data_IF_679225545535
#
_entry.id   IF_679225545535
#
_cell.length_a   1.000
_cell.length_b   1.000
_cell.length_c   1.000
_cell.angle_alpha   90.00
_cell.angle_beta   90.00
_cell.angle_gamma   90.00
#
_symmetry.space_group_name_H-M   'P 1'
#
loop_
_entity.id
_entity.type
_entity.pdbx_description
1 polymer ?
#
# COMPACT_ATOMS: atom_id res chain seq x y z
N UNK A 1 18.60 -96.66 -52.98
CA UNK A 1 17.70 -96.83 -53.76
C UNK A 1 16.60 -96.01 -53.00
N UNK A 2 16.02 -94.64 -52.85
CA UNK A 2 15.14 -93.92 -52.64
C UNK A 2 14.04 -94.20 -52.05
N UNK A 3 13.41 -92.87 -51.05
CA UNK A 3 13.13 -91.89 -51.41
C UNK A 3 12.25 -91.51 -49.84
N UNK A 4 12.68 -90.40 -49.13
CA UNK A 4 11.06 -89.86 -48.65
C UNK A 4 10.28 -90.30 -47.61
N UNK A 5 9.59 -89.69 -46.76
CA UNK A 5 9.58 -88.18 -45.84
C UNK A 5 8.69 -88.18 -45.07
N UNK A 6 8.78 -87.69 -44.25
CA UNK A 6 7.54 -86.66 -43.19
C UNK A 6 8.59 -85.76 -42.31
N UNK A 7 7.94 -85.15 -41.80
CA UNK A 7 8.37 -83.62 -41.04
C UNK A 7 7.85 -83.87 -39.72
N UNK A 8 9.50 -83.45 -38.81
CA UNK A 8 9.43 -83.18 -37.09
C UNK A 8 8.71 -81.63 -37.10
N UNK A 9 7.72 -81.31 -35.97
CA UNK A 9 7.59 -80.18 -35.93
C UNK A 9 7.70 -79.81 -34.20
N UNK A 10 8.55 -79.46 -33.27
CA UNK A 10 8.98 -79.18 -32.16
C UNK A 10 7.78 -78.32 -31.62
N UNK A 11 7.43 -78.56 -30.17
CA UNK A 11 7.35 -77.16 -29.53
C UNK A 11 6.44 -77.90 -28.07
N UNK A 12 6.97 -77.32 -26.77
CA UNK A 12 7.62 -76.52 -26.44
C UNK A 12 6.75 -75.55 -25.40
N UNK A 13 7.45 -76.03 -24.14
CA UNK A 13 6.74 -75.72 -22.81
C UNK A 13 6.38 -74.07 -22.32
N UNK A 14 5.54 -73.78 -21.77
CA UNK A 14 5.96 -72.98 -20.09
C UNK A 14 4.55 -72.32 -19.84
N UNK A 15 4.62 -72.66 -18.40
CA UNK A 15 3.08 -72.24 -17.80
C UNK A 15 2.79 -70.84 -17.80
N UNK A 16 1.83 -70.60 -16.62
CA UNK A 16 1.20 -69.13 -16.42
C UNK A 16 1.63 -68.34 -15.54
N UNK A 17 2.35 -67.13 -15.69
CA UNK A 17 2.52 -66.50 -14.59
C UNK A 17 1.38 -65.34 -15.01
N UNK A 18 1.23 -65.44 -13.36
CA UNK A 18 -0.54 -64.19 -12.98
C UNK A 18 0.00 -62.93 -12.94
N UNK A 19 -0.18 -62.15 -13.79
CA UNK A 19 0.39 -60.78 -13.55
C UNK A 19 -0.31 -59.87 -13.03
N UNK A 20 -0.58 -59.45 -11.78
CA UNK A 20 -1.47 -58.98 -11.32
C UNK A 20 -1.05 -57.06 -11.24
N UNK A 21 -1.96 -57.06 -12.50
CA UNK A 21 -2.02 -54.88 -12.72
C UNK A 21 -2.55 -54.47 -11.71
N UNK A 22 -1.85 -53.96 -11.21
CA UNK A 22 -1.90 -52.39 -9.76
C UNK A 22 -2.48 -51.04 -11.02
N UNK A 23 -3.76 -51.23 -10.99
CA UNK A 23 -4.34 -49.85 -11.46
C UNK A 23 -4.29 -48.87 -10.30
N UNK A 24 -3.46 -48.31 -10.86
CA UNK A 24 -3.20 -46.57 -10.21
C UNK A 24 -3.86 -45.83 -10.71
N UNK A 25 -5.43 -45.54 -10.39
CA UNK A 25 -6.07 -44.51 -10.38
C UNK A 25 -5.62 -43.36 -9.95
N UNK A 26 -4.82 -42.82 -10.88
CA UNK A 26 -4.38 -41.34 -10.78
C UNK A 26 -5.78 -40.61 -10.65
N UNK A 27 -5.91 -39.78 -9.39
CA UNK A 27 -7.23 -39.21 -8.90
C UNK A 27 -6.49 -37.87 -9.41
N UNK A 28 -6.85 -36.75 -10.70
CA UNK A 28 -6.80 -35.73 -10.65
C UNK A 28 -6.98 -34.61 -9.18
N UNK A 29 -5.69 -34.28 -8.21
CA UNK A 29 -6.06 -33.68 -7.48
C UNK A 29 -6.26 -32.33 -7.96
N UNK A 30 -7.16 -31.49 -8.34
CA UNK A 30 -7.53 -29.85 -8.91
C UNK A 30 -5.98 -29.51 -7.81
N UNK A 31 -5.63 -29.03 -8.83
CA UNK A 31 -4.41 -27.90 -8.82
C UNK A 31 -5.03 -27.07 -8.67
N UNK A 32 -5.56 -26.80 -6.76
CA UNK A 32 -6.13 -25.02 -6.74
C UNK A 32 -4.84 -24.46 -6.83
N UNK A 33 -4.76 -23.38 -8.07
CA UNK A 33 -4.46 -22.09 -8.68
C UNK A 33 -5.48 -21.54 -7.89
N UNK A 34 -5.61 -21.51 -6.34
CA UNK A 34 -5.71 -20.23 -5.27
C UNK A 34 -5.48 -18.91 -6.23
N UNK A 35 -6.41 -18.62 -7.16
CA UNK A 35 -6.48 -17.49 -7.16
C UNK A 35 -5.72 -16.51 -6.50
N UNK A 36 -4.57 -15.90 -6.34
CA UNK A 36 -3.68 -14.83 -5.69
C UNK A 36 -4.51 -13.59 -6.10
N UNK A 37 -5.66 -13.67 -4.90
CA UNK A 37 -6.26 -12.67 -5.09
C UNK A 37 -5.57 -11.57 -4.33
N UNK A 38 -4.99 -10.81 -4.96
CA UNK A 38 -3.84 -9.64 -4.98
C UNK A 38 -4.42 -8.66 -3.56
N UNK A 39 -3.82 -8.82 -2.85
CA UNK A 39 -4.06 -7.80 -1.21
C UNK A 39 -4.81 -6.80 -1.78
N UNK A 40 -5.88 -5.83 -1.45
CA UNK A 40 -6.17 -5.02 -1.07
C UNK A 40 -6.05 -3.90 -0.48
N UNK A 41 -6.13 -2.91 -0.60
CA UNK A 41 -5.09 -1.71 0.12
C UNK A 41 -5.68 -0.01 -0.27
N UNK A 42 -7.06 0.44 1.13
CA UNK A 42 -7.26 1.61 0.81
C UNK A 42 -5.80 2.51 1.66
N UNK A 43 -5.61 3.78 0.46
CA UNK A 43 -5.10 4.80 1.20
C UNK A 43 -5.90 6.25 1.93
N UNK A 44 -5.63 6.44 2.82
CA UNK A 44 -6.61 7.57 3.40
C UNK A 44 -5.48 8.93 4.04
N UNK A 45 -5.81 9.76 3.38
CA UNK A 45 -4.92 11.10 2.97
C UNK A 45 -5.65 11.94 3.53
N UNK A 46 -5.07 13.09 4.34
CA UNK A 46 -5.31 13.83 4.41
C UNK A 46 -5.85 15.62 3.13
N UNK A 47 -4.08 15.42 2.46
CA UNK A 47 -3.69 15.88 1.86
C UNK A 47 -3.19 15.77 0.56
N UNK A 48 -3.56 16.57 -0.94
CA UNK A 48 -2.91 16.40 -2.24
C UNK A 48 -1.60 15.98 -2.40
N UNK A 49 -0.61 14.91 -1.60
CA UNK A 49 1.03 15.13 -1.81
C UNK A 49 1.01 13.15 -0.63
N UNK A 50 0.40 13.58 0.54
CA UNK A 50 0.53 12.66 1.31
C UNK A 50 0.60 11.26 0.69
N UNK A 51 0.34 10.80 -0.45
CA UNK A 51 0.69 9.59 -0.92
C UNK A 51 1.92 9.64 -1.34
N UNK A 52 2.63 10.44 -1.09
CA UNK A 52 4.04 10.10 -1.39
C UNK A 52 5.09 9.38 -0.44
N UNK A 53 4.14 9.45 0.92
CA UNK A 53 4.73 8.95 1.90
C UNK A 53 4.61 7.43 1.83
N UNK A 54 3.74 6.59 0.86
CA UNK A 54 3.47 5.03 0.56
C UNK A 54 4.36 4.81 -0.48
N UNK A 55 4.72 5.43 -1.65
CA UNK A 55 5.04 5.50 -3.19
C UNK A 55 5.43 4.26 -3.30
N UNK A 56 6.39 3.84 -2.33
CA UNK A 56 7.63 2.57 -2.98
C UNK A 56 6.73 1.21 -2.20
N UNK A 57 6.23 1.64 -0.97
CA UNK A 57 5.18 -0.25 -0.60
C UNK A 57 4.02 -0.17 -2.06
N UNK A 58 3.45 1.04 -2.05
CA UNK A 58 2.03 1.00 -3.58
C UNK A 58 2.44 0.76 -4.90
N UNK A 59 4.34 1.05 -5.16
CA UNK A 59 4.56 0.68 -6.69
C UNK A 59 5.14 -0.92 -6.44
N UNK A 60 5.28 -1.72 -5.12
CA UNK A 60 5.98 -2.86 -5.00
C UNK A 60 4.01 -3.70 -4.89
N UNK A 61 3.62 -3.50 -4.25
CA UNK A 61 2.53 -3.59 -4.21
C UNK A 61 1.31 -4.08 -5.90
N UNK A 62 1.41 -2.99 -5.96
CA UNK A 62 0.85 -3.20 -7.80
C UNK A 62 1.35 -3.42 -8.69
N UNK A 63 2.33 -3.23 -8.97
CA UNK A 63 3.59 -3.50 -9.95
C UNK A 63 4.07 -5.21 -10.06
N UNK A 64 4.75 -5.75 -8.55
CA UNK A 64 5.06 -6.86 -8.20
C UNK A 64 4.37 -7.79 -7.55
N UNK A 65 3.22 -7.23 -7.11
CA UNK A 65 2.92 -8.51 -6.20
C UNK A 65 1.31 -8.57 -6.59
N UNK A 66 0.85 -7.77 -7.61
CA UNK A 66 -0.32 -7.81 -7.92
C UNK A 66 -1.79 -7.25 -7.59
N UNK A 67 -1.36 -6.71 -6.22
CA UNK A 67 -2.32 -6.01 -5.30
C UNK A 67 -3.26 -4.72 -5.73
N UNK A 68 -3.92 -4.49 -5.18
CA UNK A 68 -5.03 -3.33 -5.89
C UNK A 68 -5.06 -1.88 -4.82
N UNK A 69 -4.47 -1.23 -5.38
CA UNK A 69 -4.50 0.42 -4.26
C UNK A 69 -5.20 0.85 -4.87
N UNK A 70 -6.30 1.40 -3.58
CA UNK A 70 -7.12 2.65 -3.95
C UNK A 70 -6.87 3.91 -3.53
N UNK A 71 -7.67 5.02 -3.02
CA UNK A 71 -6.91 6.49 -2.63
C UNK A 71 -8.43 6.86 -2.19
N UNK A 72 -8.54 7.30 -0.81
CA UNK A 72 -9.47 8.62 -0.11
C UNK A 72 -8.82 9.35 0.25
N UNK A 73 -8.85 11.01 -0.48
CA UNK A 73 -8.74 12.03 -0.14
C UNK A 73 -9.61 12.70 0.98
N UNK A 74 -9.07 12.88 2.03
CA UNK A 74 -10.28 13.52 2.94
C UNK A 74 -10.24 15.06 2.23
N UNK A 75 -9.22 15.88 2.34
CA UNK A 75 -9.68 17.33 2.12
C UNK A 75 -9.90 17.76 0.46
N UNK A 76 -10.21 19.35 0.30
CA UNK A 76 -9.99 19.90 -1.24
C UNK A 76 -8.26 20.46 -0.94
N UNK A 77 -7.70 20.28 -0.35
CA UNK A 77 -6.44 20.44 -0.68
C UNK A 77 -5.84 22.14 -1.01
N UNK A 78 -6.80 23.27 -0.64
CA UNK A 78 -7.04 24.53 -1.08
C UNK A 78 -5.61 25.55 0.52
N UNK A 79 -5.43 25.06 0.98
CA UNK A 79 -5.13 25.29 2.22
C UNK A 79 -3.58 25.79 2.14
N UNK A 80 -2.89 24.68 1.48
CA UNK A 80 -1.10 24.85 1.39
C UNK A 80 -0.12 25.61 0.17
N UNK A 81 -1.70 27.24 0.09
CA UNK A 81 -1.45 27.65 -1.42
C UNK A 81 0.28 28.33 -1.24
N UNK A 82 0.31 28.71 0.09
CA UNK A 82 2.06 29.98 -0.09
C UNK A 82 3.09 29.50 -0.67
N UNK A 83 3.44 28.08 -1.13
CA UNK A 83 4.34 27.39 -1.72
C UNK A 83 4.11 26.93 -2.88
N UNK A 84 2.86 27.52 -3.80
CA UNK A 84 2.70 27.16 -4.83
C UNK A 84 4.07 28.32 -6.06
N UNK A 85 4.09 29.32 -5.67
CA UNK A 85 4.66 29.91 -6.66
C UNK A 85 5.76 29.32 -7.58
N UNK A 86 6.17 28.23 -7.27
CA UNK A 86 6.78 27.70 -8.76
C UNK A 86 6.30 27.07 -9.64
N UNK A 87 4.95 27.05 -9.15
CA UNK A 87 3.87 26.45 -10.17
C UNK A 87 3.36 27.36 -10.77
N UNK A 88 2.76 28.35 -10.51
CA UNK A 88 2.35 29.83 -11.15
C UNK A 88 2.74 29.70 -12.35
N UNK A 89 4.03 29.61 -13.30
CA UNK A 89 4.12 30.02 -14.53
C UNK A 89 3.56 28.53 -15.43
N UNK A 90 3.67 27.17 -14.48
CA UNK A 90 3.21 26.33 -15.28
C UNK A 90 1.43 25.83 -15.27
N UNK A 91 0.93 26.63 -14.63
CA UNK A 91 -0.43 26.90 -14.25
C UNK A 91 -1.45 28.30 -14.66
N UNK A 92 -0.35 29.38 -15.26
CA UNK A 92 -0.86 30.60 -15.83
C UNK A 92 -1.90 31.29 -14.64
N UNK A 93 -1.73 30.80 -13.24
CA UNK A 93 -2.49 31.23 -11.92
C UNK A 93 -1.65 31.95 -10.86
N UNK A 94 -1.81 32.98 -10.68
CA UNK A 94 -1.03 33.36 -9.23
C UNK A 94 -1.57 32.45 -7.69
N UNK A 95 -1.40 31.23 -7.86
CA UNK A 95 -1.57 30.69 -7.13
C UNK A 95 -0.92 30.90 -5.31
N UNK A 96 -0.17 32.04 -5.51
CA UNK A 96 -0.05 32.30 -4.03
C UNK A 96 -0.99 33.54 -3.78
N UNK A 97 -1.89 34.20 -4.45
CA UNK A 97 -3.58 34.95 -3.82
C UNK A 97 -4.28 33.81 -3.40
N UNK A 98 -4.91 34.10 -2.19
CA UNK A 98 -5.81 33.07 -1.21
C UNK A 98 -6.99 32.67 -2.24
N UNK A 99 -7.27 34.03 -3.21
CA UNK A 99 -8.92 33.73 -3.51
C UNK A 99 -8.53 32.73 -4.53
N UNK A 100 -7.65 33.21 -5.62
CA UNK A 100 -6.96 32.74 -6.70
C UNK A 100 -6.70 30.79 -6.17
N UNK A 101 -6.02 30.57 -5.38
CA UNK A 101 -5.43 29.87 -4.60
C UNK A 101 -7.21 28.69 -4.29
N UNK A 102 -7.87 29.16 -3.47
CA UNK A 102 -9.04 28.36 -3.09
C UNK A 102 -9.80 28.31 -4.40
N UNK A 103 -9.66 29.34 -5.02
CA UNK A 103 -10.86 28.44 -6.92
C UNK A 103 -10.26 27.44 -7.34
N UNK A 104 -8.82 27.61 -7.56
CA UNK A 104 -8.23 26.66 -8.46
C UNK A 104 -7.14 25.69 -7.72
N UNK A 105 -6.67 25.84 -6.78
CA UNK A 105 -5.68 24.86 -6.31
C UNK A 105 -6.52 22.91 -5.82
N UNK A 106 -7.62 22.92 -5.68
CA UNK A 106 -8.34 21.91 -5.61
C UNK A 106 -8.29 21.20 -6.71
N UNK A 107 -8.96 21.68 -7.87
CA UNK A 107 -9.24 20.87 -9.25
C UNK A 107 -7.28 20.67 -9.53
N UNK A 108 -6.41 21.33 -9.62
CA UNK A 108 -4.81 21.50 -9.88
C UNK A 108 -4.55 20.13 -9.03
N UNK A 109 -4.73 20.17 -7.68
CA UNK A 109 -4.40 19.22 -6.85
C UNK A 109 -4.50 18.24 -7.14
N UNK A 110 -5.81 17.61 -6.90
CA UNK A 110 -6.30 16.54 -7.61
C UNK A 110 -6.24 15.33 -8.99
N UNK A 111 -5.77 16.41 -9.91
CA UNK A 111 -4.54 16.32 -11.38
C UNK A 111 -3.42 15.63 -10.88
N UNK A 112 -2.56 16.46 -10.05
CA UNK A 112 -1.53 16.07 -9.19
C UNK A 112 -1.24 14.75 -8.91
N UNK A 113 -2.07 14.59 -8.02
CA UNK A 113 -2.45 13.36 -7.17
C UNK A 113 -2.65 11.80 -8.05
N UNK A 114 -3.73 12.27 -9.12
CA UNK A 114 -3.87 11.20 -9.87
C UNK A 114 -2.25 11.24 -10.62
N UNK A 115 -2.06 12.49 -11.55
CA UNK A 115 -0.73 11.85 -11.83
C UNK A 115 0.15 11.54 -11.04
N UNK A 116 0.42 11.66 -10.32
CA UNK A 116 1.28 11.36 -9.18
C UNK A 116 1.09 9.27 -8.87
N UNK A 117 -0.71 9.16 -8.33
CA UNK A 117 -0.92 7.55 -8.07
C UNK A 117 -1.09 7.01 -9.82
N UNK A 118 -1.10 7.46 -10.78
CA UNK A 118 -0.64 6.60 -11.91
C UNK A 118 0.49 5.94 -12.22
N UNK A 119 1.71 6.89 -11.45
CA UNK A 119 3.13 6.27 -11.48
C UNK A 119 2.86 4.95 -10.24
N UNK A 120 2.49 4.76 -9.41
CA UNK A 120 2.71 4.01 -8.78
C UNK A 120 1.32 2.78 -8.34
N UNK A 121 0.81 3.31 -9.74
CA UNK A 121 -0.81 2.42 -9.96
C UNK A 121 -1.98 2.38 -8.63
N UNK A 122 -2.15 3.27 -8.12
CA UNK A 122 -3.63 4.10 -7.77
C UNK A 122 -4.63 3.41 -8.85
N UNK A 123 -5.71 3.05 -8.54
CA UNK A 123 -6.66 2.47 -9.41
C UNK A 123 -8.17 3.72 -9.46
N UNK A 124 -8.87 3.75 -7.84
CA UNK A 124 -9.67 4.75 -7.73
C UNK A 124 -8.92 5.89 -7.01
N UNK A 125 -10.12 6.78 -6.69
CA UNK A 125 -10.07 7.92 -6.29
C UNK A 125 -11.36 8.68 -5.26
N UNK A 126 -11.37 8.66 -4.18
CA UNK A 126 -12.50 8.75 -3.61
C UNK A 126 -12.45 10.58 -2.76
N UNK A 127 -12.68 11.31 -3.31
CA UNK A 127 -12.79 12.95 -3.11
C UNK A 127 -13.77 13.33 -2.01
N UNK A 128 -13.84 13.26 -1.03
CA UNK A 128 -14.69 13.50 0.40
C UNK A 128 -15.12 15.30 0.49
N UNK A 129 -13.75 16.44 -0.12
CA UNK A 129 -14.27 18.00 -0.44
C UNK A 129 -14.37 18.34 1.15
N UNK A 130 -13.60 17.78 2.35
CA UNK A 130 -13.51 18.37 3.34
C UNK A 130 -12.97 19.91 3.31
N UNK A 131 -13.25 20.79 3.97
CA UNK A 131 -12.22 22.03 3.80
C UNK A 131 -10.62 21.84 4.48
N UNK A 132 -9.41 22.77 3.39
CA UNK A 132 -8.35 22.52 3.86
C UNK A 132 -7.75 24.22 4.24
N UNK A 133 -8.32 24.74 5.68
CA UNK A 133 -8.60 25.59 5.57
C UNK A 133 -6.81 26.39 6.17
N UNK A 134 -6.13 26.85 7.47
CA UNK A 134 -4.86 27.05 7.66
C UNK A 134 -4.26 26.00 8.26
N UNK A 135 -3.16 26.11 8.82
CA UNK A 135 -2.22 24.99 9.48
C UNK A 135 -2.64 24.96 10.99
N UNK A 136 -3.04 24.18 11.57
CA UNK A 136 -3.04 23.67 13.08
C UNK A 136 -2.57 22.36 13.81
N UNK A 137 -1.74 22.47 14.71
CA UNK A 137 -1.45 21.03 15.46
C UNK A 137 -2.66 20.50 16.21
N UNK A 138 -3.66 20.98 16.56
CA UNK A 138 -4.98 20.72 16.73
C UNK A 138 -5.83 20.13 16.40
N UNK A 139 -5.74 18.66 16.52
CA UNK A 139 -6.93 17.68 16.07
C UNK A 139 -8.20 17.68 16.65
N UNK A 140 -8.32 18.14 17.65
CA UNK A 140 -9.81 18.70 18.04
C UNK A 140 -10.78 19.74 17.33
N UNK A 141 -10.06 20.73 16.85
CA UNK A 141 -10.47 21.84 16.02
C UNK A 141 -10.63 20.97 14.75
N UNK A 142 -9.70 20.18 14.34
CA UNK A 142 -10.46 19.72 12.88
C UNK A 142 -11.68 18.61 13.28
N UNK A 143 -11.49 18.15 14.12
CA UNK A 143 -12.51 17.05 13.86
C UNK A 143 -13.94 17.42 14.15
N UNK A 144 -13.85 18.88 15.43
CA UNK A 144 -15.40 19.27 15.98
C UNK A 144 -15.58 20.38 14.67
N UNK A 145 -14.91 21.23 14.11
CA UNK A 145 -15.57 22.57 13.54
C UNK A 145 -14.77 23.00 12.37
N UNK A 146 -13.64 22.08 12.23
CA UNK A 146 -13.79 22.37 10.33
C UNK A 146 -14.11 21.08 9.39
N UNK A 147 -13.80 19.93 10.15
CA UNK A 147 -14.31 19.03 9.15
C UNK A 147 -15.86 18.27 9.79
N UNK A 148 -16.79 17.95 8.64
CA UNK A 148 -17.71 17.05 9.14
C UNK A 148 -17.43 15.86 9.25
N UNK A 149 -16.92 15.48 10.81
CA UNK A 149 -16.31 14.46 11.08
C UNK A 149 -17.12 13.03 10.75
N UNK A 150 -19.03 13.47 11.35
CA UNK A 150 -19.36 12.01 11.33
C UNK A 150 -20.10 11.40 9.55
N UNK A 151 -20.03 12.42 8.83
CA UNK A 151 -19.64 12.62 7.35
C UNK A 151 -18.81 12.16 6.58
N UNK A 152 -17.22 12.16 6.82
CA UNK A 152 -16.25 11.59 6.72
C UNK A 152 -15.90 10.19 7.31
N UNK A 153 -16.41 10.00 8.47
CA UNK A 153 -16.67 8.26 9.19
C UNK A 153 -17.35 7.57 7.98
N UNK A 154 -18.39 7.88 7.84
CA UNK A 154 -19.29 7.26 7.64
C UNK A 154 -18.70 6.45 6.23
N UNK A 155 -18.81 7.73 5.18
CA UNK A 155 -17.98 7.60 3.75
C UNK A 155 -16.82 6.57 3.69
N UNK A 156 -15.83 6.94 4.73
CA UNK A 156 -14.81 6.16 4.86
C UNK A 156 -15.14 4.51 5.14
N UNK A 157 -16.40 4.48 5.96
CA UNK A 157 -16.85 3.15 6.51
C UNK A 157 -17.71 2.26 5.74
N UNK A 158 -18.48 3.52 4.31
CA UNK A 158 -19.43 2.64 2.87
C UNK A 158 -18.00 2.49 2.01
N UNK A 159 -16.34 2.84 1.67
CA UNK A 159 -15.59 2.33 1.31
C UNK A 159 -14.78 1.53 1.74
N UNK A 160 -14.63 0.75 3.12
CA UNK A 160 -14.09 -0.33 3.33
C UNK A 160 -15.49 -1.62 3.27
N UNK A 161 -16.64 -1.54 3.50
CA UNK A 161 -17.18 -2.45 3.32
C UNK A 161 -17.55 -2.50 2.07
N UNK A 162 -17.45 -1.87 1.54
CA UNK A 162 -17.85 -1.94 -0.29
C UNK A 162 -16.54 -2.30 -1.15
N UNK A 163 -15.37 -2.39 -0.70
CA UNK A 163 -14.32 -2.13 -0.82
C UNK A 163 -13.52 -3.18 -0.81
N UNK A 164 -13.99 -4.05 0.53
CA UNK A 164 -13.67 -5.61 0.96
C UNK A 164 -11.71 -5.26 1.14
N UNK A 165 -11.28 -3.92 1.60
CA UNK A 165 -9.74 -3.80 1.65
C UNK A 165 -9.50 -4.87 2.54
N UNK A 166 -7.95 -5.29 2.45
CA UNK A 166 -7.32 -6.50 3.81
C UNK A 166 -6.50 -5.46 4.50
N UNK A 167 -5.90 -3.93 3.98
CA UNK A 167 -5.29 -3.17 4.36
C UNK A 167 -6.19 -1.87 4.49
N UNK A 168 -6.01 -0.80 5.44
CA UNK A 168 -5.77 1.12 5.55
C UNK A 168 -4.62 1.21 5.60
N UNK A 169 -3.84 2.37 4.82
CA UNK A 169 -3.02 2.70 5.20
C UNK A 169 -2.95 4.17 5.56
N UNK A 170 -2.63 4.77 6.71
CA UNK A 170 -2.66 6.13 7.18
C UNK A 170 -1.32 7.14 7.60
N UNK A 171 -1.62 8.63 7.97
CA UNK A 171 -0.52 8.78 8.58
C UNK A 171 -0.53 8.22 10.08
N UNK A 172 0.85 8.27 10.40
CA UNK A 172 0.51 8.16 12.05
C UNK A 172 0.58 9.25 12.60
N UNK A 173 -0.36 9.56 13.77
CA UNK A 173 -0.66 10.77 14.21
C UNK A 173 0.18 11.39 15.07
N UNK A 174 1.10 12.08 14.99
CA UNK A 174 2.32 12.47 15.44
C UNK A 174 1.57 13.52 16.39
N UNK A 175 1.82 14.04 17.55
CA UNK A 175 1.48 14.99 18.06
C UNK A 175 1.53 16.32 18.10
N UNK A 176 2.47 16.71 17.64
CA UNK A 176 3.59 17.90 17.05
C UNK A 176 3.48 18.22 15.54
N UNK A 177 2.47 17.07 14.81
CA UNK A 177 2.69 17.53 13.28
C UNK A 177 1.26 17.68 12.61
N UNK A 178 0.88 18.26 11.88
CA UNK A 178 -0.61 19.00 11.34
C UNK A 178 -1.90 18.05 11.40
N UNK A 179 -2.51 18.81 12.41
CA UNK A 179 -4.25 18.04 12.36
C UNK A 179 -4.90 17.06 11.58
N UNK A 180 -4.70 17.86 10.22
CA UNK A 180 -5.39 17.15 9.49
C UNK A 180 -4.84 15.60 9.17
N UNK A 181 -4.07 15.14 9.24
CA UNK A 181 -2.76 14.24 9.33
C UNK A 181 -3.75 12.87 10.34
N UNK A 182 -3.53 13.69 11.85
CA UNK A 182 -4.08 13.17 12.84
C UNK A 182 -5.91 12.64 12.57
N UNK A 183 -6.78 14.07 12.12
CA UNK A 183 -7.91 13.19 12.26
C UNK A 183 -8.05 12.96 11.24
N UNK A 184 -7.37 12.78 9.88
CA UNK A 184 -8.03 11.12 8.72
C UNK A 184 -7.81 9.74 9.19
N UNK A 185 -6.73 9.82 10.13
CA UNK A 185 -6.29 8.44 10.75
C UNK A 185 -7.08 8.26 11.51
N UNK A 186 -7.54 9.19 12.55
CA UNK A 186 -8.53 8.80 13.56
C UNK A 186 -9.78 8.43 12.70
N UNK A 187 -10.48 9.03 11.96
CA UNK A 187 -11.89 8.65 11.26
C UNK A 187 -11.17 7.41 10.31
N UNK A 188 -10.26 7.20 9.89
CA UNK A 188 -10.06 6.17 9.37
C UNK A 188 -10.47 4.67 10.55
N UNK A 189 -9.73 5.16 11.64
CA UNK A 189 -9.64 4.00 12.58
C UNK A 189 -11.12 4.15 13.15
N UNK A 190 -11.50 4.99 13.15
CA UNK A 190 -13.01 4.85 13.63
C UNK A 190 -13.86 3.93 12.79
N UNK A 191 -13.98 3.99 11.45
CA UNK A 191 -14.45 3.53 10.23
C UNK A 191 -14.17 2.12 10.11
N UNK A 192 -12.89 1.57 10.67
CA UNK A 192 -12.61 0.50 10.66
C UNK A 192 -13.25 -0.73 11.80
N UNK A 193 -12.78 0.29 12.74
CA UNK A 193 -13.74 -0.32 14.02
C UNK A 193 -15.20 -0.60 13.70
N UNK A 194 -16.09 -0.31 12.97
CA UNK A 194 -17.36 -0.13 12.99
C UNK A 194 -17.76 -0.88 11.58
N UNK A 195 -16.21 -1.27 10.75
CA UNK A 195 -16.95 -2.70 9.72
C UNK A 195 -16.92 -4.18 11.09
N UNK A 196 -17.95 -4.72 10.38
CA UNK A 196 -18.29 -5.96 11.76
C UNK A 196 -17.62 -6.95 10.65
N UNK A 197 -16.83 -8.06 11.57
CA UNK A 197 -16.67 -9.02 11.43
C UNK A 197 -14.91 -9.51 10.76
N UNK A 198 -14.81 -10.31 10.10
CA UNK A 198 -13.83 -11.02 9.19
C UNK A 198 -13.24 -10.02 8.25
N UNK A 199 -14.21 -9.21 7.84
CA UNK A 199 -14.25 -8.10 6.55
C UNK A 199 -13.72 -6.46 7.39
N UNK A 200 -13.07 -6.74 8.47
CA UNK A 200 -12.23 -5.68 9.23
C UNK A 200 -10.85 -5.10 8.23
N UNK A 201 -10.65 -4.44 8.02
CA UNK A 201 -9.78 -4.32 7.29
C UNK A 201 -8.20 -3.46 8.76
N UNK A 202 -7.06 -4.63 8.37
CA UNK A 202 -5.70 -3.99 9.17
C UNK A 202 -5.09 -2.59 8.95
N UNK A 203 -5.55 -1.57 10.31
CA UNK A 203 -4.82 -0.42 9.69
C UNK A 203 -3.28 0.27 9.86
N UNK A 204 -2.81 0.59 9.47
CA UNK A 204 -1.30 0.84 9.38
C UNK A 204 -1.53 2.24 9.35
N UNK A 205 -0.44 2.77 10.55
CA UNK A 205 -0.25 4.08 10.62
C UNK A 205 1.19 4.08 9.59
N UNK A 206 1.41 5.42 9.49
CA UNK A 206 2.93 4.94 8.24
C UNK A 206 3.55 6.46 8.74
N UNK A 207 5.09 6.14 8.27
CA UNK A 207 5.95 7.78 8.70
C UNK A 207 7.13 7.10 7.99
N UNK A 208 7.77 8.04 7.31
CA UNK A 208 9.05 7.88 6.51
C UNK A 208 10.08 8.44 7.06
N UNK A 209 11.03 7.26 6.74
CA UNK A 209 12.57 8.44 7.42
C UNK A 209 13.62 7.58 7.04
N UNK A 210 14.83 8.24 7.45
CA UNK A 210 16.24 7.63 6.89
C UNK A 210 16.34 6.27 8.19
N UNK A 211 17.11 5.19 7.47
CA UNK A 211 17.45 4.29 8.13
C UNK A 211 18.28 4.15 9.79
N UNK A 212 19.02 5.35 9.39
CA UNK A 212 19.48 6.19 10.79
C UNK A 212 18.10 6.76 11.75
N UNK A 213 17.71 7.59 11.18
CA UNK A 213 16.30 8.23 12.42
C UNK A 213 15.18 6.92 12.95
N UNK A 214 15.45 6.68 14.17
CA UNK A 214 14.68 6.42 14.76
C UNK A 214 13.77 7.38 16.10
N UNK A 215 13.53 8.57 15.66
CA UNK A 215 13.10 9.20 16.54
C UNK A 215 11.99 9.33 16.76
N UNK A 216 10.61 8.59 15.94
CA UNK A 216 9.67 8.41 15.64
C UNK A 216 9.38 6.43 15.85
N UNK A 217 10.19 6.12 16.82
CA UNK A 217 10.24 4.58 16.85
C UNK A 217 9.45 4.26 18.44
N UNK A 218 10.19 5.54 18.94
CA UNK A 218 9.32 5.65 20.01
C UNK A 218 7.48 6.23 20.30
N UNK A 219 6.85 6.36 19.19
CA UNK A 219 5.72 7.07 18.89
C UNK A 219 5.22 5.32 19.71
N UNK A 220 3.79 5.40 20.57
CA UNK A 220 3.19 4.90 21.31
C UNK A 220 1.67 5.14 21.02
N UNK A 221 0.84 6.50 21.24
CA UNK A 221 -0.17 7.10 20.88
C UNK A 221 0.01 8.65 20.85
N UNK A 222 -1.67 9.15 20.36
CA UNK A 222 -1.76 10.19 20.26
C UNK A 222 -2.41 10.22 21.51
N UNK A 223 -2.25 11.62 22.23
CA UNK A 223 -2.88 11.81 23.69
C UNK A 223 -4.34 12.37 23.15
N UNK A 224 -4.97 11.23 24.15
CA UNK A 224 -6.67 12.33 24.16
C UNK A 224 -6.91 11.31 23.31
N UNK A 225 -6.53 10.33 22.55
CA UNK A 225 -6.74 9.52 21.31
C UNK A 225 -6.12 7.84 21.34
N UNK A 226 -6.87 7.60 22.25
CA UNK A 226 -6.33 5.70 22.73
C UNK A 226 -6.36 4.78 21.26
N UNK A 227 -7.26 5.52 20.44
CA UNK A 227 -7.93 4.63 19.35
C UNK A 227 -6.39 4.35 18.68
N UNK A 228 -5.92 5.23 18.35
CA UNK A 228 -4.34 6.01 17.93
C UNK A 228 -3.23 4.67 18.61
N UNK A 229 -3.86 3.96 19.35
CA UNK A 229 -2.53 3.24 20.14
C UNK A 229 -1.74 2.36 19.55
N UNK A 230 -0.84 1.89 19.00
CA UNK A 230 0.60 1.32 18.19
C UNK A 230 0.60 -0.29 19.49
N UNK A 231 0.54 -1.48 19.37
CA UNK A 231 0.78 -2.71 19.71
C UNK A 231 1.97 -2.56 20.52
N UNK A 232 1.54 -2.56 21.90
CA UNK A 232 2.90 -2.43 22.93
C UNK A 232 3.66 -3.65 22.64
N UNK A 233 5.25 -3.02 22.66
CA UNK A 233 7.05 -4.19 22.22
C UNK A 233 6.46 -4.31 21.03
N UNK A 234 5.73 -3.85 19.78
CA UNK A 234 5.93 -4.22 18.57
C UNK A 234 7.11 -3.57 17.52
N UNK A 235 8.05 -3.57 16.91
CA UNK A 235 8.70 -3.18 16.35
C UNK A 235 7.62 -2.70 15.17
N UNK A 236 8.30 -1.45 14.28
CA UNK A 236 6.85 -0.79 12.91
C UNK A 236 7.77 -2.00 12.05
N UNK A 237 6.82 -2.61 11.13
CA UNK A 237 7.04 -2.94 10.04
C UNK A 237 7.91 -1.76 9.36
N UNK A 238 9.21 -2.24 8.22
CA UNK A 238 9.97 -1.47 6.97
C UNK A 238 9.70 -2.18 5.65
N UNK A 239 9.26 -0.88 5.20
CA UNK A 239 9.59 -1.43 3.63
C UNK A 239 10.83 -0.48 3.02
N UNK A 240 12.03 -1.42 2.66
CA UNK A 240 13.13 -0.73 2.38
C UNK A 240 13.19 -0.02 0.65
N UNK A 241 12.88 1.61 1.02
CA UNK A 241 13.14 1.72 -0.61
C UNK A 241 14.40 2.32 -1.61
N UNK A 242 15.59 1.35 -0.54
CA UNK A 242 16.49 1.20 -0.83
C UNK A 242 17.11 -0.03 -1.76
N UNK A 243 15.66 -0.83 -1.70
CA UNK A 243 16.18 -2.17 -2.54
C UNK A 243 16.34 -2.12 -3.97
N UNK A 244 17.11 -2.74 -4.01
CA UNK A 244 17.51 -2.90 -5.65
C UNK A 244 16.16 -3.30 -6.76
N UNK A 245 15.81 -2.20 -7.80
CA UNK A 245 14.97 -2.45 -8.64
C UNK A 245 15.60 -2.87 -10.14
N UNK A 246 16.71 -2.74 -10.27
CA UNK A 246 17.24 -3.42 -11.36
C UNK A 246 19.02 -4.50 -11.10
N UNK A 247 19.27 -5.09 -11.82
CA UNK A 247 20.14 -6.39 -11.75
C UNK A 247 21.55 -5.62 -11.19
N UNK A 248 22.13 -4.52 -11.74
CA UNK A 248 22.74 -3.80 -11.17
C UNK A 248 23.34 -2.80 -10.29
N UNK A 249 21.98 -2.70 -9.10
CA UNK A 249 21.76 -2.68 -7.94
C UNK A 249 22.17 -0.91 -8.08
N UNK A 250 21.57 0.23 -9.55
CA UNK A 250 21.55 1.35 -9.59
C UNK A 250 20.34 2.03 -9.12
N UNK A 251 19.17 1.88 -9.28
CA UNK A 251 18.03 1.69 -9.23
C UNK A 251 17.22 1.29 -8.49
N UNK A 252 16.25 2.09 -7.47
CA UNK A 252 15.51 1.90 -6.22
C UNK A 252 14.28 2.30 -6.14
N UNK A 253 13.43 2.12 -5.28
CA UNK A 253 12.34 3.03 -5.23
C UNK A 253 12.32 4.31 -4.61
N UNK A 254 13.34 4.70 -4.30
CA UNK A 254 13.63 6.60 -3.90
C UNK A 254 13.50 7.13 -5.51
N UNK A 255 13.40 6.46 -6.91
CA UNK A 255 13.13 7.06 -7.87
C UNK A 255 11.96 7.20 -8.03
N UNK A 256 11.03 6.06 -7.68
CA UNK A 256 9.49 5.79 -7.84
C UNK A 256 9.14 7.28 -7.00
N UNK A 257 9.11 7.33 -5.85
CA UNK A 257 9.16 8.30 -4.75
C UNK A 257 9.48 9.60 -5.11
N UNK A 258 10.66 9.94 -6.03
CA UNK A 258 10.81 10.84 -6.74
C UNK A 258 10.28 11.17 -7.66
N UNK A 259 9.40 10.36 -8.85
CA UNK A 259 8.26 10.92 -9.33
C UNK A 259 6.99 11.30 -9.05
N UNK A 260 6.67 10.72 -8.14
CA UNK A 260 5.30 11.11 -7.37
C UNK A 260 6.12 12.68 -6.98
N UNK A 261 6.25 12.59 -6.00
CA UNK A 261 6.87 14.18 -5.30
C UNK A 261 7.04 15.23 -6.40
N UNK A 262 7.32 14.85 -7.69
CA UNK A 262 7.67 15.57 -8.85
C UNK A 262 6.03 15.95 -9.35
N UNK A 263 5.26 15.47 -9.22
CA UNK A 263 3.49 15.42 -9.44
C UNK A 263 3.28 16.46 -9.02
N UNK A 264 3.18 16.80 -7.60
CA UNK A 264 2.61 17.85 -6.77
C UNK A 264 3.49 18.87 -7.12
N UNK A 265 3.71 19.49 -7.80
CA UNK A 265 4.07 20.94 -8.64
C UNK A 265 3.43 21.80 -7.75
N UNK A 266 2.26 21.77 -7.48
CA UNK A 266 1.49 23.30 -6.41
C UNK A 266 2.02 23.20 -5.20
N UNK A 267 2.70 22.49 -4.85
CA UNK A 267 2.79 22.21 -3.29
C UNK A 267 4.56 22.21 -3.34
N UNK A 268 5.19 22.82 -3.87
CA UNK A 268 6.64 23.53 -3.33
C UNK A 268 7.25 22.80 -2.68
N UNK A 269 6.99 22.91 -1.35
CA UNK A 269 7.57 22.39 -0.42
C UNK A 269 7.79 20.45 -0.18
N UNK A 270 7.43 19.67 -0.21
CA UNK A 270 7.59 18.59 -1.40
C UNK A 270 8.51 18.09 -1.93
N UNK A 271 9.19 19.47 -2.55
CA UNK A 271 10.12 19.09 -3.69
C UNK A 271 11.54 18.77 -2.76
N UNK A 272 11.63 19.50 -1.70
CA UNK A 272 13.11 19.55 -0.54
C UNK A 272 13.14 18.17 0.02
N UNK A 273 11.84 16.98 -0.37
CA UNK A 273 11.67 15.76 0.37
C UNK A 273 12.40 14.78 -0.56
N UNK A 274 12.77 15.19 -2.26
CA UNK A 274 13.31 14.17 -2.52
C UNK A 274 14.44 13.63 -1.91
N UNK A 275 14.98 12.21 -2.42
CA UNK A 275 15.88 11.45 -1.66
C UNK A 275 16.09 11.94 -0.06
N UNK A 276 15.28 12.08 0.83
CA UNK A 276 15.45 12.68 2.01
C UNK A 276 15.44 10.95 2.99
N UNK A 277 14.58 10.09 2.77
CA UNK A 277 14.06 9.25 2.93
C UNK A 277 14.61 7.65 2.15
N UNK A 278 14.93 7.00 3.41
CA UNK A 278 15.25 6.03 2.75
C UNK A 278 14.22 4.57 2.86
N UNK A 279 13.38 4.80 4.27
CA UNK A 279 12.57 3.62 4.67
C UNK A 279 10.81 4.31 4.55
N UNK A 280 10.06 3.27 4.66
CA UNK A 280 8.27 3.44 5.07
C UNK A 280 8.61 2.85 6.59
N UNK A 281 7.85 3.45 7.30
CA UNK A 281 7.54 2.44 8.61
C UNK A 281 6.11 2.39 9.13
N UNK A 282 5.52 1.53 9.23
CA UNK A 282 4.34 0.96 8.99
C UNK A 282 4.16 0.49 10.80
N UNK A 283 3.36 1.02 11.62
CA UNK A 283 2.75 0.75 12.92
C UNK A 283 2.10 0.32 12.77
N UNK A 284 1.57 -1.11 13.67
CA UNK A 284 0.43 -1.68 13.50
C UNK A 284 -0.30 -1.23 15.05
N UNK A 285 -1.55 -0.71 14.72
CA UNK A 285 -2.57 -0.08 15.96
C UNK A 285 -3.36 -1.49 16.29
N UNK A 286 -3.26 -1.33 18.17
CA UNK A 286 -3.55 -2.16 19.28
C UNK A 286 -5.15 -2.87 18.47
N UNK A 287 -6.40 -1.63 17.90
CA UNK A 287 -6.74 -1.42 17.74
C UNK A 287 -7.45 -3.21 16.64
N UNK A 288 -6.16 -3.61 15.80
CA UNK A 288 -6.85 -4.23 14.82
C UNK A 288 -6.70 -5.49 15.46
N UNK A 289 -6.19 -5.86 16.99
CA UNK A 289 -6.29 -7.04 17.90
C UNK A 289 -4.88 -8.00 17.20
N UNK A 290 -4.47 -8.88 18.01
CA UNK A 290 -3.13 -10.32 17.99
C UNK A 290 -3.86 -11.08 16.54
N UNK A 291 -5.35 -11.07 16.39
CA UNK A 291 -5.69 -12.65 15.56
C UNK A 291 -4.68 -12.12 13.90
N UNK A 292 -4.73 -10.49 13.39
CA UNK A 292 -4.40 -10.11 12.14
C UNK A 292 -3.02 -9.73 12.18
N UNK A 293 -2.36 -9.91 13.41
CA UNK A 293 -0.54 -10.00 13.45
C UNK A 293 0.23 -10.60 12.49
N UNK A 294 -0.12 -12.35 12.65
CA UNK A 294 0.33 -13.38 11.63
C UNK A 294 0.52 -12.83 10.05
N UNK A 295 -0.66 -12.81 9.69
CA UNK A 295 -1.23 -12.25 8.15
C UNK A 295 -0.56 -11.11 7.82
N UNK A 296 0.04 -10.20 8.73
CA UNK A 296 0.18 -8.23 8.15
C UNK A 296 1.94 -9.04 8.35
N UNK A 297 2.35 -10.09 9.16
CA UNK A 297 4.02 -10.00 9.00
C UNK A 297 4.38 -11.06 7.55
N UNK A 298 3.64 -11.90 7.07
CA UNK A 298 3.31 -12.48 6.21
C UNK A 298 3.49 -11.70 5.03
N UNK A 299 2.24 -10.62 4.86
CA UNK A 299 2.46 -9.62 3.87
C UNK A 299 3.47 -8.60 3.83
N UNK A 300 3.81 -8.03 5.15
CA UNK A 300 5.33 -7.54 4.93
C UNK A 300 6.50 -8.20 4.49
N UNK A 301 6.64 -9.16 4.79
CA UNK A 301 7.70 -10.37 4.53
C UNK A 301 7.84 -10.34 2.78
N UNK A 302 6.74 -10.68 1.77
CA UNK A 302 6.24 -10.57 0.95
C UNK A 302 6.76 -9.16 0.01
N UNK A 303 6.63 -7.54 1.03
CA UNK A 303 6.86 -6.53 0.70
C UNK A 303 8.23 -6.39 0.84
N UNK A 304 9.60 -7.32 1.58
CA UNK A 304 10.39 -6.88 1.77
C UNK A 304 11.04 -7.80 0.96
N UNK A 305 10.75 -9.22 0.42
CA UNK A 305 11.46 -9.54 -0.64
C UNK A 305 11.49 -9.26 -2.03
N UNK A 306 12.96 -9.90 -2.27
CA UNK A 306 13.37 -8.83 -3.55
C UNK A 306 12.62 -8.92 -4.90
N UNK A 307 12.18 -7.52 -5.49
CA UNK A 307 11.29 -7.68 -6.77
C UNK A 307 11.63 -7.85 -7.97
N UNK A 308 13.17 -8.60 -8.19
CA UNK A 308 13.95 -9.14 -9.04
C UNK A 308 14.54 -10.57 -8.46
N UNK A 309 14.28 -11.56 -9.39
CA UNK A 309 14.72 -13.02 -9.05
C UNK A 309 16.17 -12.86 -8.72
N UNK A 310 16.28 -13.23 -7.80
CA UNK A 310 18.69 -13.51 -7.61
C UNK A 310 19.11 -14.11 -8.88
N UNK A 311 20.11 -13.49 -9.73
CA UNK A 311 20.43 -13.55 -10.90
C UNK A 311 21.59 -14.32 -10.65
N UNK A 312 21.53 -15.74 -10.60
CA UNK A 312 22.74 -16.63 -10.26
C UNK A 312 23.71 -16.56 -10.98
N UNK A 313 25.22 -16.01 -10.59
CA UNK A 313 26.38 -16.42 -11.25
C UNK A 313 27.12 -14.64 -11.66
N UNK A 314 26.63 -13.28 -11.34
CA UNK A 314 27.12 -12.23 -11.76
C UNK A 314 27.73 -11.47 -10.43
N UNK A 315 28.48 -12.07 -9.97
CA UNK A 315 30.17 -11.46 -9.34
C UNK A 315 30.95 -11.36 -9.96
N UNK A 316 31.23 -9.92 -11.03
CA UNK A 316 32.25 -9.51 -11.24
C UNK A 316 32.52 -8.37 -11.02
#
# INVERSE_FOLDING_TARGET
MTDRTSRASRRGVFGAATLALLLITAVPQPLGAQADSGVRVLLVVAHPDDDAMFAGAVYKITRFLGGQVDLALVTDGSGGYRYAQLAEPIYGLRLTDERVARQYLPAIRKRELMAGGAIVGVRNYFFLDEPDPAYTENVDTVLTHVWRSDRVQTRLQELLERGQYDYVFVHLPIPNFHAHHKAASILALRAAQAVAGEHRPTVMGCFVGTKADTTMLAFEELPGYPITRVEPGLTPFVFDMTEPLDPQGRLDYRIVVNWVIAEHKSQGTMQLLMNRSDVERFWYFDVNGPQRLAATRVFFERLAAPALPEVAGTRR
#
